data_IF_984452958334
#
_entry.id   IF_984452958334
#
_cell.length_a   1.000
_cell.length_b   1.000
_cell.length_c   1.000
_cell.angle_alpha   90.00
_cell.angle_beta   90.00
_cell.angle_gamma   90.00
#
_symmetry.space_group_name_H-M   'P 1'
#
loop_
_entity.id
_entity.type
_entity.pdbx_description
1 polymer ?
#
# COMPACT_ATOMS: atom_id res chain seq x y z
N UNK A 1 -45.08 -16.29 -48.87
CA UNK A 1 -45.80 -17.75 -48.60
C UNK A 1 -45.12 -18.48 -49.76
N UNK A 2 -44.90 -19.89 -49.65
CA UNK A 2 -44.55 -21.07 -50.03
C UNK A 2 -42.97 -21.04 -50.90
N UNK A 3 -42.62 -21.86 -50.04
CA UNK A 3 -41.04 -22.64 -50.11
C UNK A 3 -41.35 -24.01 -51.50
N UNK A 4 -40.25 -24.51 -51.90
CA UNK A 4 -40.54 -25.93 -52.15
C UNK A 4 -39.28 -26.14 -52.26
N UNK A 5 -39.60 -27.59 -52.11
CA UNK A 5 -38.25 -29.02 -51.82
C UNK A 5 -37.73 -29.28 -52.81
N UNK A 6 -36.80 -30.13 -52.06
CA UNK A 6 -36.12 -31.33 -51.76
C UNK A 6 -35.32 -31.84 -53.84
N UNK A 7 -34.20 -32.40 -53.98
CA UNK A 7 -33.61 -33.18 -55.12
C UNK A 7 -32.29 -33.81 -54.71
N UNK A 8 -32.22 -35.23 -54.14
CA UNK A 8 -30.50 -36.16 -54.39
C UNK A 8 -30.47 -36.63 -55.54
N UNK A 9 -29.13 -36.92 -55.73
CA UNK A 9 -28.75 -38.12 -56.51
C UNK A 9 -27.55 -37.88 -56.83
N UNK A 10 -26.56 -38.80 -56.48
CA UNK A 10 -24.67 -39.04 -57.18
C UNK A 10 -25.59 -39.55 -58.64
N UNK A 11 -24.45 -40.24 -59.10
CA UNK A 11 -22.64 -40.78 -59.13
C UNK A 11 -21.97 -41.28 -59.94
N UNK A 12 -20.32 -41.25 -60.14
CA UNK A 12 -19.68 -41.90 -60.70
C UNK A 12 -18.15 -41.91 -59.88
N UNK A 13 -17.55 -42.83 -59.72
CA UNK A 13 -16.78 -43.88 -60.14
C UNK A 13 -15.52 -43.13 -61.11
N UNK A 14 -14.26 -43.94 -60.99
CA UNK A 14 -14.42 -45.41 -60.17
C UNK A 14 -12.21 -44.93 -60.44
N UNK A 15 -11.96 -46.32 -59.86
CA UNK A 15 -10.95 -47.21 -59.89
C UNK A 15 -9.52 -46.93 -60.79
N UNK A 16 -8.18 -47.38 -60.43
CA UNK A 16 -8.01 -48.24 -59.60
C UNK A 16 -5.97 -48.27 -59.84
N UNK A 17 -5.66 -48.42 -58.67
CA UNK A 17 -4.59 -50.01 -58.65
C UNK A 17 -3.06 -49.86 -58.57
N UNK A 18 -2.16 -49.48 -58.52
CA UNK A 18 -0.53 -50.17 -58.66
C UNK A 18 -0.30 -50.90 -57.09
N UNK A 19 -0.39 -51.97 -57.06
CA UNK A 19 0.73 -53.11 -55.98
C UNK A 19 1.89 -53.08 -56.08
N UNK A 20 2.48 -52.87 -55.11
CA UNK A 20 3.63 -53.86 -54.73
C UNK A 20 4.18 -54.21 -53.11
N UNK A 21 4.19 -54.58 -52.38
CA UNK A 21 5.07 -55.38 -51.46
C UNK A 21 6.40 -54.55 -51.03
N UNK A 22 6.41 -54.37 -49.26
CA UNK A 22 7.53 -54.73 -48.76
C UNK A 22 7.93 -54.40 -47.56
N UNK A 23 8.27 -55.45 -46.36
CA UNK A 23 8.96 -55.78 -45.25
C UNK A 23 8.39 -54.88 -44.26
N UNK A 24 8.46 -55.64 -42.71
CA UNK A 24 8.65 -55.33 -41.68
C UNK A 24 10.01 -54.07 -41.02
N UNK A 25 9.35 -53.41 -40.31
CA UNK A 25 10.67 -52.37 -39.21
C UNK A 25 9.73 -52.33 -38.11
N UNK A 26 9.42 -52.70 -37.16
CA UNK A 26 9.39 -51.94 -35.71
C UNK A 26 10.26 -50.56 -35.59
N UNK A 27 8.98 -49.73 -34.90
CA UNK A 27 9.85 -48.28 -34.56
C UNK A 27 8.46 -47.92 -33.54
N UNK A 28 9.23 -48.35 -31.92
CA UNK A 28 8.72 -47.78 -31.09
C UNK A 28 8.63 -46.16 -30.65
N UNK A 29 7.01 -45.67 -30.31
CA UNK A 29 7.08 -44.81 -30.67
C UNK A 29 6.70 -44.32 -28.99
N UNK A 30 7.91 -44.07 -28.12
CA UNK A 30 7.71 -44.06 -26.64
C UNK A 30 7.07 -42.34 -26.93
N UNK A 31 5.97 -42.34 -26.22
CA UNK A 31 5.20 -41.44 -25.65
C UNK A 31 5.91 -40.41 -24.43
N UNK A 32 6.89 -38.45 -24.95
CA UNK A 32 7.17 -37.70 -24.16
C UNK A 32 6.02 -37.01 -23.50
N UNK A 33 5.28 -37.53 -22.31
CA UNK A 33 4.27 -37.15 -21.35
C UNK A 33 5.55 -36.19 -20.97
N UNK A 34 5.79 -34.66 -21.68
CA UNK A 34 6.26 -33.44 -20.88
C UNK A 34 5.13 -33.27 -19.63
N UNK A 35 5.61 -33.21 -18.78
CA UNK A 35 4.76 -32.77 -17.66
C UNK A 35 5.46 -31.42 -17.21
N UNK A 36 4.83 -30.83 -17.60
CA UNK A 36 4.48 -29.23 -17.04
C UNK A 36 4.72 -28.85 -15.63
N UNK A 37 5.34 -29.34 -14.83
CA UNK A 37 5.58 -29.10 -13.61
C UNK A 37 5.37 -27.45 -13.05
N UNK A 38 3.94 -27.07 -12.78
CA UNK A 38 3.60 -25.67 -12.70
C UNK A 38 3.98 -25.46 -11.63
N UNK A 39 5.47 -24.53 -11.55
CA UNK A 39 5.56 -24.06 -10.11
C UNK A 39 4.21 -23.15 -9.23
N UNK A 40 3.74 -24.01 -8.70
CA UNK A 40 2.73 -23.05 -7.87
C UNK A 40 3.70 -21.79 -7.02
N UNK A 41 3.72 -21.05 -7.30
CA UNK A 41 3.74 -19.93 -6.40
C UNK A 41 3.32 -20.14 -5.37
N UNK A 42 3.69 -20.23 -3.74
CA UNK A 42 3.43 -20.52 -2.70
C UNK A 42 2.94 -18.66 -2.38
N UNK A 43 1.45 -18.44 -2.66
CA UNK A 43 1.04 -17.32 -1.85
C UNK A 43 1.69 -17.36 -0.61
N UNK A 44 2.30 -16.96 -0.38
CA UNK A 44 2.64 -16.23 0.89
C UNK A 44 1.52 -15.57 1.39
N UNK A 45 0.85 -15.62 2.32
CA UNK A 45 -0.23 -14.96 3.24
C UNK A 45 0.75 -13.76 3.77
N UNK A 46 0.37 -12.68 4.01
CA UNK A 46 1.14 -11.68 4.25
C UNK A 46 1.12 -12.24 5.81
N UNK A 47 2.54 -12.58 6.70
CA UNK A 47 2.47 -13.02 8.29
C UNK A 47 1.74 -11.45 8.75
N UNK A 48 0.80 -11.84 9.34
CA UNK A 48 0.20 -11.14 10.06
C UNK A 48 1.34 -10.94 11.18
N UNK A 49 1.77 -9.24 11.35
CA UNK A 49 2.61 -8.89 12.13
C UNK A 49 2.43 -9.02 14.09
N UNK A 50 2.37 -10.76 14.04
CA UNK A 50 2.37 -11.37 15.49
C UNK A 50 3.22 -10.98 16.16
N UNK A 51 3.65 -10.12 17.13
CA UNK A 51 3.87 -8.94 18.36
C UNK A 51 4.29 -7.92 18.43
N UNK A 52 4.17 -7.16 17.38
CA UNK A 52 4.25 -5.57 17.39
C UNK A 52 3.04 -4.95 17.90
N UNK A 53 2.67 -4.36 19.02
CA UNK A 53 1.26 -4.08 19.63
C UNK A 53 2.00 -2.07 19.76
N UNK A 54 1.79 -1.35 18.85
CA UNK A 54 1.90 0.06 19.39
C UNK A 54 0.98 0.91 18.71
N UNK A 55 0.71 2.13 19.06
CA UNK A 55 -0.01 3.23 18.61
C UNK A 55 -0.10 4.62 18.40
N UNK A 56 -0.73 5.14 17.70
CA UNK A 56 0.56 6.74 17.10
C UNK A 56 -0.82 7.07 17.77
N UNK A 57 -0.73 8.19 18.90
CA UNK A 57 -1.38 9.68 19.23
C UNK A 57 -0.90 10.77 18.41
N UNK A 58 -2.12 11.97 18.49
CA UNK A 58 -2.14 12.81 17.97
C UNK A 58 -2.66 14.21 19.05
N UNK A 59 -2.03 15.10 19.13
CA UNK A 59 -2.30 16.32 20.06
C UNK A 59 -2.12 17.51 19.23
N UNK A 60 -2.46 17.35 17.41
CA UNK A 60 -2.77 18.48 17.01
C UNK A 60 -4.29 19.26 17.30
N UNK A 61 -4.06 20.77 17.19
CA UNK A 61 -5.21 22.07 17.03
C UNK A 61 -4.62 22.77 16.68
N UNK A 62 -5.12 22.27 15.25
CA UNK A 62 -5.44 23.05 13.82
C UNK A 62 -6.75 23.14 13.57
N UNK A 63 -7.41 24.69 13.45
CA UNK A 63 -8.52 24.70 12.95
C UNK A 63 -8.66 26.21 11.77
N UNK A 64 -7.79 26.19 11.70
CA UNK A 64 -7.51 27.17 10.63
C UNK A 64 -7.88 26.76 8.74
N UNK A 65 -8.63 27.11 7.96
CA UNK A 65 -9.01 26.83 7.21
C UNK A 65 -9.64 27.74 5.96
N UNK A 66 -8.72 27.99 4.94
CA UNK A 66 -7.66 27.44 4.25
C UNK A 66 -6.45 27.56 5.41
N UNK A 67 -5.49 26.72 5.40
CA UNK A 67 -3.61 26.94 5.80
C UNK A 67 -2.71 26.28 5.42
N UNK A 68 -1.73 27.10 5.15
CA UNK A 68 -0.61 26.74 3.79
C UNK A 68 0.07 25.82 4.86
N UNK A 69 0.17 25.34 6.06
CA UNK A 69 0.81 23.94 6.66
C UNK A 69 -0.45 23.32 7.03
N UNK A 70 -0.08 21.54 6.98
CA UNK A 70 -0.72 20.56 7.54
C UNK A 70 0.29 20.19 8.48
N UNK A 71 -0.19 20.51 9.96
CA UNK A 71 1.25 19.89 11.09
C UNK A 71 0.61 19.25 11.95
N UNK A 72 1.31 18.57 12.15
CA UNK A 72 0.93 17.90 14.15
C UNK A 72 2.22 17.34 14.75
N UNK A 73 1.55 16.96 15.48
CA UNK A 73 2.48 16.76 17.05
C UNK A 73 2.15 15.15 17.55
N UNK A 74 2.72 14.03 16.82
CA UNK A 74 2.85 13.03 17.09
C UNK A 74 3.16 12.21 17.94
N UNK A 75 3.01 10.91 18.93
CA UNK A 75 4.18 10.08 19.70
C UNK A 75 3.49 8.58 18.92
N UNK A 76 4.68 7.89 18.70
CA UNK A 76 4.30 6.10 18.95
C UNK A 76 4.44 5.86 20.19
N UNK A 77 3.43 5.31 20.75
CA UNK A 77 3.43 4.50 21.95
C UNK A 77 3.55 3.00 22.00
N UNK A 78 4.40 2.31 22.86
CA UNK A 78 4.35 0.42 22.98
C UNK A 78 3.47 0.03 23.57
N UNK A 79 2.64 -0.69 23.31
CA UNK A 79 1.05 -1.22 24.08
C UNK A 79 1.36 -2.22 24.35
N UNK A 80 2.87 -3.37 23.59
CA UNK A 80 3.01 -4.12 23.65
C UNK A 80 4.09 -5.06 24.88
N UNK A 81 3.87 -6.33 25.32
CA UNK A 81 5.18 -6.65 26.03
C UNK A 81 6.64 -6.85 25.84
N UNK A 82 6.91 -6.15 24.40
CA UNK A 82 8.43 -6.36 23.86
C UNK A 82 8.79 -5.15 23.31
N UNK A 83 10.36 -4.87 23.39
CA UNK A 83 10.59 -4.11 22.87
C UNK A 83 10.27 -3.55 21.42
N UNK A 84 9.97 -2.61 20.62
CA UNK A 84 9.73 -2.38 18.90
C UNK A 84 10.84 -1.43 18.31
N UNK A 85 11.72 -2.15 18.01
CA UNK A 85 12.71 -1.34 17.21
C UNK A 85 11.93 -0.04 16.22
N UNK A 86 12.36 1.33 16.19
CA UNK A 86 11.66 2.24 15.25
C UNK A 86 11.48 1.99 13.74
N UNK A 87 13.10 1.84 13.85
CA UNK A 87 12.93 1.28 12.06
C UNK A 87 12.40 0.63 11.42
N UNK A 88 11.68 -0.26 11.80
CA UNK A 88 10.80 -1.32 11.46
C UNK A 88 9.02 -0.59 11.60
N UNK A 89 8.93 0.88 11.88
CA UNK A 89 7.82 1.62 11.65
C UNK A 89 7.78 2.42 10.47
N UNK A 90 6.89 2.14 9.79
CA UNK A 90 6.24 3.68 9.13
C UNK A 90 5.02 4.36 9.77
N UNK A 91 4.98 5.72 9.54
CA UNK A 91 3.50 6.13 9.68
C UNK A 91 3.16 6.53 8.79
N UNK A 92 1.97 6.66 8.20
CA UNK A 92 1.05 7.49 7.11
C UNK A 92 0.07 8.43 7.53
N UNK A 93 0.37 9.66 6.93
CA UNK A 93 -0.73 10.75 6.95
C UNK A 93 -1.36 10.83 5.33
N UNK A 94 -2.44 10.67 5.65
CA UNK A 94 -3.26 10.62 4.29
C UNK A 94 -4.48 12.01 4.32
N UNK A 95 -3.75 12.55 2.84
CA UNK A 95 -4.01 13.84 3.13
C UNK A 95 -4.68 14.51 1.48
N UNK A 96 -5.39 15.19 1.05
CA UNK A 96 -5.66 16.30 -0.08
C UNK A 96 -4.64 16.94 -0.30
N UNK A 97 -3.79 16.73 -1.51
CA UNK A 97 -3.13 18.08 -2.12
C UNK A 97 -3.99 18.71 -3.11
N UNK A 98 -4.38 19.66 -3.03
CA UNK A 98 -4.96 20.32 -3.85
C UNK A 98 -4.30 21.03 -5.13
N UNK A 99 -2.88 21.28 -5.01
CA UNK A 99 -2.12 22.13 -5.57
C UNK A 99 -0.70 21.31 -6.70
N UNK A 100 -1.45 19.81 -7.14
CA UNK A 100 -0.10 18.78 -7.26
C UNK A 100 1.07 19.85 -7.99
N UNK A 101 0.74 21.10 -9.04
CA UNK A 101 1.84 21.98 -9.28
C UNK A 101 3.12 22.50 -8.51
N UNK A 102 2.78 22.57 -7.31
CA UNK A 102 3.58 23.31 -6.38
C UNK A 102 3.96 22.55 -5.71
N UNK A 103 5.39 21.48 -5.54
CA UNK A 103 6.19 20.54 -4.93
C UNK A 103 5.53 20.60 -3.27
N UNK A 104 5.22 19.53 -2.21
CA UNK A 104 5.33 19.53 -0.79
C UNK A 104 6.71 19.54 -0.65
N UNK A 105 7.01 19.86 0.93
CA UNK A 105 8.18 19.76 1.93
C UNK A 105 7.48 19.11 2.73
N UNK A 106 8.15 18.17 3.57
CA UNK A 106 8.30 18.05 4.14
C UNK A 106 9.35 18.15 5.76
N UNK A 107 9.05 18.81 6.60
CA UNK A 107 9.64 19.01 7.68
C UNK A 107 9.40 18.61 9.38
N UNK A 108 10.37 18.48 9.75
CA UNK A 108 10.78 17.87 11.16
C UNK A 108 11.13 18.63 11.79
N UNK A 109 10.41 19.75 12.84
CA UNK A 109 10.78 20.98 13.35
C UNK A 109 11.20 20.40 14.94
N UNK A 110 10.88 19.63 15.27
CA UNK A 110 11.46 18.97 16.33
C UNK A 110 11.03 17.45 16.87
N UNK A 111 11.53 16.42 17.27
CA UNK A 111 11.83 15.00 17.48
C UNK A 111 12.61 14.93 18.86
N UNK A 112 12.38 13.94 20.21
CA UNK A 112 12.85 13.44 20.90
C UNK A 112 14.00 12.73 20.07
N UNK A 113 13.55 11.79 19.45
CA UNK A 113 14.29 10.81 18.81
C UNK A 113 15.45 11.36 17.69
N UNK A 114 14.80 12.82 17.42
CA UNK A 114 15.79 13.54 16.81
C UNK A 114 15.37 13.20 15.37
N UNK A 115 15.22 14.50 14.63
CA UNK A 115 15.09 14.72 13.91
C UNK A 115 15.59 14.34 12.13
N UNK A 116 16.99 14.22 12.42
CA UNK A 116 18.02 13.16 11.55
C UNK A 116 17.63 12.34 11.29
N UNK A 117 16.65 11.26 12.01
CA UNK A 117 16.84 9.85 12.20
C UNK A 117 15.10 9.76 11.73
N UNK A 118 14.35 10.81 10.99
CA UNK A 118 12.44 10.88 10.64
C UNK A 118 13.23 11.38 9.07
N UNK A 119 12.41 10.39 7.81
CA UNK A 119 12.48 10.62 7.10
C UNK A 119 10.86 10.42 6.28
N UNK A 120 10.44 11.91 5.72
CA UNK A 120 9.39 11.69 5.12
C UNK A 120 9.45 11.84 3.58
N UNK A 121 8.43 10.38 3.07
CA UNK A 121 7.88 10.53 1.27
C UNK A 121 6.96 10.81 1.08
N UNK A 122 6.56 11.75 -0.07
CA UNK A 122 5.28 11.80 -0.25
C UNK A 122 4.76 10.62 -1.28
N UNK A 123 3.27 9.93 -1.32
CA UNK A 123 3.27 9.16 -2.59
C UNK A 123 1.79 9.81 -2.80
N UNK A 124 1.52 9.88 -4.09
CA UNK A 124 0.30 9.65 -4.81
C UNK A 124 -0.20 9.36 -4.68
N UNK A 125 -1.64 9.01 -4.63
CA UNK A 125 -2.35 7.70 -4.79
C UNK A 125 -2.78 7.46 -6.25
N UNK A 126 -2.78 6.34 -7.04
CA UNK A 126 -3.15 5.78 -7.95
C UNK A 126 -4.79 6.23 -8.07
N UNK A 127 -5.34 5.53 -7.50
CA UNK A 127 -6.71 5.64 -7.64
C UNK A 127 -7.19 7.06 -6.47
N UNK A 128 -7.31 8.05 -6.11
CA UNK A 128 -7.87 8.99 -4.63
C UNK A 128 -8.38 8.27 -4.38
N UNK A 129 -8.95 8.08 -2.81
CA UNK A 129 -10.25 7.96 -1.82
C UNK A 129 -10.73 9.15 -1.04
N UNK A 130 -11.46 9.08 -0.29
CA UNK A 130 -12.34 9.84 0.53
C UNK A 130 -10.86 11.16 1.37
N UNK A 131 -11.16 11.82 0.94
CA UNK A 131 -10.02 12.79 1.80
C UNK A 131 -8.96 12.91 1.81
N UNK A 132 -8.40 11.98 0.42
CA UNK A 132 -6.69 12.00 0.17
C UNK A 132 -6.59 11.31 -1.08
N UNK A 133 -5.78 11.88 -1.42
CA UNK A 133 -5.25 12.05 -2.84
C UNK A 133 -3.62 11.53 -2.94
N UNK A 134 -2.69 11.88 -1.44
CA UNK A 134 -1.34 12.01 -1.47
C UNK A 134 -1.33 11.29 -0.05
N UNK A 135 -0.18 10.78 0.20
CA UNK A 135 0.31 10.07 1.66
C UNK A 135 2.00 10.47 1.95
N UNK A 136 2.24 11.50 3.07
CA UNK A 136 3.22 11.29 3.71
C UNK A 136 3.47 10.09 4.35
N UNK A 137 4.52 9.37 3.81
CA UNK A 137 4.70 8.33 4.81
C UNK A 137 6.23 8.63 5.23
N UNK A 138 5.99 8.97 6.70
CA UNK A 138 6.94 8.66 7.63
C UNK A 138 7.78 7.45 8.13
N UNK A 139 9.01 7.67 8.30
CA UNK A 139 9.85 6.39 8.44
C UNK A 139 10.96 6.97 9.20
N UNK A 140 11.65 5.87 10.50
CA UNK A 140 12.75 5.98 10.94
C UNK A 140 13.97 5.38 10.70
N UNK A 141 15.12 5.91 10.64
CA UNK A 141 16.16 5.09 10.76
C UNK A 141 16.46 4.42 11.85
N UNK A 142 17.69 3.40 11.74
CA UNK A 142 17.97 2.66 12.98
C UNK A 142 18.76 3.64 14.33
N UNK A 143 19.00 4.78 13.90
CA UNK A 143 19.51 5.51 15.30
C UNK A 143 18.23 5.82 15.65
N UNK A 144 17.10 5.91 15.58
CA UNK A 144 16.23 6.19 16.32
C UNK A 144 16.02 5.45 17.69
N UNK A 145 16.35 4.39 17.51
CA UNK A 145 16.51 3.02 18.52
C UNK A 145 14.94 2.97 18.39
N UNK A 146 14.76 2.34 19.78
CA UNK A 146 13.73 1.06 19.99
C UNK A 146 13.05 1.64 21.43
N UNK A 147 11.69 1.53 20.94
CA UNK A 147 10.35 2.01 22.13
C UNK A 147 10.70 0.71 23.02
N UNK A 148 10.95 0.88 24.35
CA UNK A 148 10.39 -0.15 25.25
C UNK A 148 9.34 -1.07 25.81
N UNK A 149 8.61 -1.71 26.41
CA UNK A 149 7.38 -1.60 26.71
C UNK A 149 6.56 -0.44 27.57
N UNK A 150 5.64 -0.23 26.99
CA UNK A 150 5.10 1.24 27.33
C UNK A 150 5.11 2.70 27.61
N UNK A 151 6.91 2.58 26.62
CA UNK A 151 7.19 3.68 26.13
C UNK A 151 6.83 4.32 25.35
N UNK A 152 6.91 5.99 24.65
CA UNK A 152 6.65 6.26 23.62
C UNK A 152 7.72 7.05 23.27
N UNK A 153 8.01 7.80 21.83
CA UNK A 153 8.78 8.35 21.09
C UNK A 153 9.15 9.44 21.63
N UNK A 154 8.43 9.64 23.25
CA UNK A 154 8.38 11.42 23.12
C UNK A 154 7.52 11.98 22.07
N UNK A 155 7.74 13.88 21.73
CA UNK A 155 7.35 14.25 20.81
C UNK A 155 7.78 14.12 19.42
N UNK A 156 7.06 14.13 18.24
CA UNK A 156 7.82 14.22 17.41
C UNK A 156 6.41 15.61 16.70
N UNK A 157 7.19 16.73 16.05
CA UNK A 157 6.73 18.12 15.53
C UNK A 157 6.97 17.86 14.24
N UNK A 158 5.58 18.01 13.52
CA UNK A 158 6.21 17.61 11.80
C UNK A 158 4.80 19.01 10.90
N UNK A 159 5.67 19.24 9.75
CA UNK A 159 4.84 20.44 9.11
C UNK A 159 4.79 18.97 7.50
N UNK A 160 3.89 19.56 6.72
CA UNK A 160 3.97 19.81 5.17
C UNK A 160 3.34 21.11 4.88
N UNK A 161 4.32 21.54 4.19
CA UNK A 161 3.67 22.55 2.98
C UNK A 161 4.20 22.44 1.63
N UNK A 162 3.70 23.25 0.84
CA UNK A 162 4.06 23.19 -0.72
C UNK A 162 5.30 24.09 -0.87
N UNK A 163 6.25 24.48 -1.65
CA UNK A 163 7.46 25.31 -1.74
C UNK A 163 6.99 27.06 -2.02
N UNK A 164 6.04 26.96 -2.61
CA UNK A 164 5.13 28.84 -2.77
C UNK A 164 4.06 28.75 -1.25
N UNK A 165 3.82 28.00 -0.81
CA UNK A 165 3.22 28.30 0.87
C UNK A 165 1.90 28.21 0.04
N UNK A 166 1.40 27.37 -0.67
CA UNK A 166 -0.29 27.37 -1.79
C UNK A 166 -1.18 26.89 -0.75
N UNK A 167 -2.31 26.70 -0.46
CA UNK A 167 -2.70 26.77 0.35
C UNK A 167 -3.80 25.17 0.48
N UNK A 168 -3.95 24.56 1.79
CA UNK A 168 -4.52 23.26 1.94
C UNK A 168 -6.01 23.42 2.32
N UNK A 169 -6.58 22.65 2.17
CA UNK A 169 -7.98 22.69 2.64
C UNK A 169 -8.50 21.34 4.05
N UNK A 170 -7.83 22.00 5.42
CA UNK A 170 -7.33 21.09 6.11
C UNK A 170 -8.65 20.36 6.22
N UNK A 171 -9.83 21.01 6.18
CA UNK A 171 -11.11 20.48 7.03
C UNK A 171 -11.79 19.26 5.99
N UNK A 172 -10.66 19.31 5.07
CA UNK A 172 -10.64 18.16 3.63
C UNK A 172 -9.74 16.88 3.77
N UNK A 173 -8.84 17.39 5.04
CA UNK A 173 -7.83 16.37 5.15
C UNK A 173 -8.61 14.78 5.65
N UNK A 174 -8.15 13.58 5.33
CA UNK A 174 -8.19 12.49 6.21
C UNK A 174 -7.68 12.44 7.33
N UNK A 175 -6.51 12.71 7.70
CA UNK A 175 -5.61 12.28 8.88
C UNK A 175 -5.44 13.69 9.34
N UNK A 176 -6.40 14.57 9.13
CA UNK A 176 -6.61 16.05 9.92
C UNK A 176 -7.10 15.85 11.28
N UNK A 177 -6.81 15.83 12.31
CA UNK A 177 -7.67 16.31 13.81
C UNK A 177 -7.86 17.83 13.77
N UNK A 178 -8.70 18.82 14.77
CA UNK A 178 -8.81 19.48 15.62
C UNK A 178 -9.09 19.50 16.45
N UNK A 179 -8.39 19.34 17.82
CA UNK A 179 -8.50 19.32 19.23
C UNK A 179 -8.25 19.97 20.06
N UNK A 180 -9.12 21.13 20.44
CA UNK A 180 -8.59 21.72 21.40
C UNK A 180 -8.06 21.81 23.05
N UNK A 181 -8.18 20.19 23.20
CA UNK A 181 -7.54 20.28 24.57
C UNK A 181 -6.10 20.07 24.82
N UNK A 182 -5.29 20.27 23.51
CA UNK A 182 -3.88 19.98 23.71
C UNK A 182 -3.45 18.79 24.30
N UNK A 183 -4.07 17.58 24.28
CA UNK A 183 -3.40 17.07 24.96
C UNK A 183 -3.29 15.48 23.65
N UNK A 184 -2.19 14.73 24.09
CA UNK A 184 -2.28 13.59 23.09
C UNK A 184 -3.22 12.51 23.44
N UNK A 185 -4.27 12.14 22.16
CA UNK A 185 -5.22 11.46 22.00
C UNK A 185 -5.02 10.25 20.75
N UNK A 186 -5.37 8.91 20.96
CA UNK A 186 -5.23 7.87 20.10
C UNK A 186 -6.15 8.34 18.89
N UNK A 187 -5.54 8.59 17.82
CA UNK A 187 -5.83 8.72 16.78
C UNK A 187 -6.07 7.73 15.47
N UNK A 188 -7.05 7.42 14.59
CA UNK A 188 -7.33 7.06 13.82
C UNK A 188 -7.28 6.81 12.82
N UNK A 189 -7.10 7.83 12.16
CA UNK A 189 -6.59 8.56 10.62
C UNK A 189 -5.43 8.42 10.60
N UNK A 190 -4.56 8.30 11.01
CA UNK A 190 -2.77 8.17 11.20
C UNK A 190 -2.59 6.98 11.56
N UNK A 191 -2.30 5.64 10.48
CA UNK A 191 -1.65 4.67 10.28
C UNK A 191 -0.43 4.49 10.86
N UNK A 192 -0.15 3.35 11.31
CA UNK A 192 1.13 2.88 11.57
C UNK A 192 1.33 1.50 11.01
N UNK A 193 2.32 1.05 10.38
CA UNK A 193 2.69 -0.30 10.20
C UNK A 193 3.83 -0.74 10.66
N UNK A 194 4.30 -1.97 10.90
CA UNK A 194 5.15 -2.72 11.39
C UNK A 194 5.99 -3.55 10.11
N UNK A 195 7.30 -3.26 9.55
CA UNK A 195 7.85 -4.22 8.13
C UNK A 195 6.12 -4.38 7.20
N UNK A 196 5.30 -3.08 6.95
CA UNK A 196 4.94 -3.01 6.13
C UNK A 196 3.22 -3.48 6.60
N UNK A 197 3.07 -3.98 7.52
CA UNK A 197 1.86 -4.67 8.10
C UNK A 197 1.26 -3.68 8.82
N UNK A 198 0.12 -3.24 8.60
CA UNK A 198 -0.99 -2.57 9.63
C UNK A 198 -1.23 -2.83 10.56
N UNK A 199 -0.85 -1.85 11.91
CA UNK A 199 -1.14 -2.26 13.28
C UNK A 199 -1.63 -1.50 13.82
N UNK A 200 -1.74 -0.21 13.25
CA UNK A 200 -2.33 0.53 14.31
C UNK A 200 -3.38 1.75 12.92
N UNK A 201 -4.93 2.00 13.60
CA UNK A 201 -5.28 3.09 12.52
C UNK A 201 -5.99 2.37 11.81
N UNK A 202 -7.14 2.94 10.76
CA UNK A 202 -7.76 2.98 9.59
C UNK A 202 -7.36 3.68 8.21
N UNK A 203 -7.16 3.01 7.42
CA UNK A 203 -6.18 2.95 5.81
C UNK A 203 -7.48 4.28 5.58
N UNK A 204 -8.65 5.20 4.74
CA UNK A 204 -9.05 5.71 3.76
C UNK A 204 -9.12 4.55 3.01
N UNK A 205 -10.68 4.73 2.51
CA UNK A 205 -11.49 3.87 1.31
C UNK A 205 -12.20 4.96 0.33
#
# INVERSE_FOLDING_TARGET
>A
MLSPRSGELGPGAAAAAVRRMGRMSAVLLMALFVMFAGSAARLVAPVSAAGVSAKVQDRSHDNDNPDNQLYAHYQVFNTGTSAVALSTLTMKYWFTNETPSDPLKFECDYAQVGCANISGQFVVLATPVNKANTVLVISFNAAAGSLAPGQSTGEIQTRIHHVAYSNFNTTETYSFISDPSFVYKDTQTVTLYSNGSLIWGVEPK
#
